data_IF_948048360865
#
_entry.id   IF_948048360865
#
_cell.length_a   1.000
_cell.length_b   1.000
_cell.length_c   1.000
_cell.angle_alpha   90.00
_cell.angle_beta   90.00
_cell.angle_gamma   90.00
#
_symmetry.space_group_name_H-M   'P 1'
#
loop_
_entity.id
_entity.type
_entity.pdbx_description
1 polymer ?
#
# COMPACT_ATOMS: atom_id res chain seq x y z
N UNK A 1 5.15 -0.65 0.24
CA UNK A 1 4.08 -1.24 1.52
C UNK A 1 3.20 -2.26 1.81
N UNK A 2 3.09 -2.29 0.83
CA UNK A 2 2.23 -3.74 0.54
C UNK A 2 2.65 -5.19 0.72
N UNK A 3 3.84 -5.40 -0.07
CA UNK A 3 4.50 -6.57 -0.02
C UNK A 3 5.59 -7.24 1.56
N UNK A 4 6.42 -5.76 1.71
CA UNK A 4 7.18 -5.91 3.10
C UNK A 4 5.89 -6.25 4.24
N UNK A 5 5.11 -5.36 4.10
CA UNK A 5 4.45 -5.45 5.42
C UNK A 5 2.88 -6.28 5.56
N UNK A 6 3.16 -7.57 4.82
CA UNK A 6 2.09 -7.94 4.02
C UNK A 6 0.49 -7.60 4.31
N UNK A 7 0.89 -6.95 3.60
CA UNK A 7 -1.05 -5.82 4.02
C UNK A 7 -1.52 -5.17 2.87
N UNK A 8 -2.89 -4.39 2.65
CA UNK A 8 -3.65 -4.04 1.30
C UNK A 8 -2.94 -2.32 1.76
N UNK A 9 -3.07 -1.92 0.82
CA UNK A 9 -2.16 -0.31 0.43
C UNK A 9 -3.20 0.33 -0.02
N UNK A 10 -4.17 1.21 0.13
CA UNK A 10 -4.45 2.13 -0.78
C UNK A 10 -4.07 3.67 -0.84
N UNK A 11 -3.57 3.90 -2.24
CA UNK A 11 -2.86 5.28 -1.83
C UNK A 11 -3.87 6.20 -2.68
N UNK A 12 -3.96 7.36 -2.38
CA UNK A 12 -4.84 8.37 -3.41
C UNK A 12 -4.09 9.83 -2.74
N UNK A 13 -3.92 10.48 -4.05
CA UNK A 13 -3.61 11.78 -3.65
C UNK A 13 -4.16 13.01 -5.03
N UNK A 14 -4.18 14.10 -4.53
CA UNK A 14 -5.13 15.10 -5.70
C UNK A 14 -4.55 15.26 -7.20
N UNK A 15 -5.23 15.76 -8.04
CA UNK A 15 -4.50 16.04 -9.26
C UNK A 15 -5.19 17.49 -9.64
N UNK A 16 -4.57 17.93 -10.12
CA UNK A 16 -4.72 19.21 -11.16
C UNK A 16 -4.09 20.00 -10.12
N UNK A 17 -4.36 21.83 -11.05
CA UNK A 17 -3.68 22.87 -10.26
C UNK A 17 -4.99 23.61 -9.46
N UNK A 18 -4.59 24.43 -8.31
CA UNK A 18 -5.18 25.30 -7.38
C UNK A 18 -4.67 26.73 -7.25
N UNK A 19 -5.13 26.85 -9.02
CA UNK A 19 -4.91 28.63 -8.55
C UNK A 19 -5.17 29.54 -7.49
N UNK A 20 -5.59 29.73 -6.34
CA UNK A 20 -6.44 30.53 -5.17
C UNK A 20 -5.99 30.34 -3.72
N UNK A 21 -4.54 29.06 -3.98
CA UNK A 21 -4.20 28.96 -2.91
C UNK A 21 -2.52 29.28 -2.71
N UNK A 22 -2.08 29.88 -2.01
CA UNK A 22 -0.12 30.07 -2.43
C UNK A 22 0.23 28.60 -1.32
N UNK A 23 1.13 28.52 -2.19
CA UNK A 23 2.19 26.94 -2.10
C UNK A 23 1.37 26.09 -2.58
N UNK A 24 0.20 26.04 -3.13
CA UNK A 24 -0.27 24.62 -3.94
C UNK A 24 -0.03 24.81 -5.38
N UNK A 25 0.81 24.18 -6.40
CA UNK A 25 1.09 24.52 -7.32
C UNK A 25 0.38 23.01 -8.46
N UNK A 26 0.73 22.94 -9.41
CA UNK A 26 0.47 21.18 -9.72
C UNK A 26 0.61 20.31 -9.41
N UNK A 27 -0.29 19.26 -9.35
CA UNK A 27 -0.78 18.18 -8.52
C UNK A 27 -0.95 16.67 -9.44
N UNK A 28 0.31 16.05 -9.18
CA UNK A 28 -0.18 14.63 -10.22
C UNK A 28 -0.48 13.60 -9.44
N UNK A 29 -1.33 12.93 -9.32
CA UNK A 29 -1.77 11.62 -8.23
C UNK A 29 -2.07 10.21 -9.35
N UNK A 30 -2.05 9.03 -9.22
CA UNK A 30 -2.78 8.02 -9.40
C UNK A 30 -3.07 7.52 -8.62
N UNK A 31 -3.87 7.38 -8.59
CA UNK A 31 -4.62 6.96 -6.93
C UNK A 31 -4.60 5.46 -7.63
N UNK A 32 -4.93 4.08 -6.23
CA UNK A 32 -4.72 3.05 -6.68
C UNK A 32 -4.40 2.11 -5.28
N UNK A 33 -5.48 0.64 -5.22
CA UNK A 33 -5.58 -0.23 -4.24
C UNK A 33 -4.07 -1.48 -4.72
N UNK A 34 -3.14 -1.79 -3.91
CA UNK A 34 -2.55 -2.62 -3.90
C UNK A 34 -2.76 -3.64 -3.09
N UNK A 35 -2.23 -4.89 -3.01
CA UNK A 35 -1.96 -6.17 -2.26
C UNK A 35 -0.90 -6.80 -2.11
N UNK A 36 -0.57 -7.74 -1.12
CA UNK A 36 0.83 -8.29 -1.14
C UNK A 36 0.99 -9.10 -2.19
N UNK A 37 2.53 -9.74 -2.85
CA UNK A 37 2.63 -10.37 -4.28
C UNK A 37 2.97 -11.70 -3.09
N UNK A 38 2.22 -12.52 -3.74
CA UNK A 38 1.84 -14.14 -3.45
C UNK A 38 1.00 -15.06 -3.92
N UNK A 39 0.75 -16.07 -4.29
CA UNK A 39 0.24 -16.96 -5.16
C UNK A 39 -1.38 -16.92 -4.68
N UNK A 40 -2.42 -16.23 -4.01
CA UNK A 40 -3.40 -15.83 -3.58
C UNK A 40 -3.78 -14.54 -4.50
N UNK A 41 -3.07 -13.82 -4.49
CA UNK A 41 -2.81 -12.82 -5.30
C UNK A 41 -2.31 -12.28 -6.60
N UNK A 42 -3.25 -11.23 -7.18
CA UNK A 42 -2.82 -10.91 -8.33
C UNK A 42 -1.12 -10.68 -8.92
N UNK A 43 -0.82 -11.18 -9.61
CA UNK A 43 0.45 -10.99 -10.17
C UNK A 43 1.53 -10.24 -10.19
N UNK A 44 0.40 -8.71 -10.53
CA UNK A 44 0.90 -7.60 -10.31
C UNK A 44 0.70 -6.81 -9.08
N UNK A 45 0.51 -7.54 -8.07
CA UNK A 45 -0.19 -6.86 -6.58
C UNK A 45 -1.17 -5.68 -6.59
N UNK A 46 -1.54 -5.47 -7.94
CA UNK A 46 -2.32 -4.11 -8.07
C UNK A 46 -3.89 -4.37 -8.44
N UNK A 47 -4.76 -4.07 -7.33
CA UNK A 47 -6.17 -4.86 -7.46
C UNK A 47 -7.00 -3.82 -8.30
N UNK A 48 -6.81 -2.62 -8.52
CA UNK A 48 -6.82 -1.58 -8.96
C UNK A 48 -6.72 -0.34 -9.10
N UNK A 49 -6.80 0.61 -10.47
CA UNK A 49 -6.33 1.85 -10.44
C UNK A 49 -6.42 2.94 -11.04
N UNK A 50 -6.35 4.21 -11.04
CA UNK A 50 -7.22 5.22 -11.39
C UNK A 50 -6.71 5.51 -12.58
N UNK A 51 -7.34 6.43 -13.95
CA UNK A 51 -6.39 7.16 -14.65
C UNK A 51 -5.46 8.16 -13.94
N UNK A 52 -4.63 8.11 -14.54
CA UNK A 52 -3.42 9.18 -14.20
C UNK A 52 -3.60 10.54 -14.43
N UNK A 53 -3.69 11.31 -13.61
CA UNK A 53 -4.28 12.75 -13.49
C UNK A 53 -5.50 13.39 -13.85
N UNK A 54 -6.29 11.84 -13.38
CA UNK A 54 -7.93 12.20 -13.75
C UNK A 54 -8.75 12.30 -12.31
N UNK A 55 -9.40 13.17 -11.99
CA UNK A 55 -10.48 13.16 -11.36
C UNK A 55 -11.33 12.06 -10.83
N UNK A 56 -11.02 10.85 -10.13
CA UNK A 56 -12.23 9.80 -10.36
C UNK A 56 -12.06 8.88 -9.01
N UNK A 57 -13.23 8.18 -8.78
CA UNK A 57 -13.25 7.36 -7.63
C UNK A 57 -13.15 6.04 -8.06
N UNK A 58 -12.33 5.08 -7.25
CA UNK A 58 -12.23 3.33 -7.59
C UNK A 58 -12.48 2.91 -6.71
N UNK A 59 -12.83 1.51 -7.00
CA UNK A 59 -13.15 0.68 -5.69
C UNK A 59 -12.54 -0.53 -5.79
N UNK A 60 -12.17 -1.28 -5.30
CA UNK A 60 -11.45 -2.31 -4.67
C UNK A 60 -12.20 -3.21 -3.84
N UNK A 61 -12.28 -4.94 -4.17
CA UNK A 61 -12.76 -5.34 -2.69
C UNK A 61 -11.34 -6.15 -2.18
N UNK A 62 -11.90 -6.17 -1.14
CA UNK A 62 -9.76 -6.61 -0.28
C UNK A 62 -10.87 -8.02 0.94
N UNK A 63 -10.34 -9.19 0.94
CA UNK A 63 -10.35 -10.10 1.38
C UNK A 63 -9.25 -9.79 2.65
N UNK A 64 -9.42 -10.26 3.80
CA UNK A 64 -8.70 -10.34 5.09
C UNK A 64 -8.46 -11.70 5.34
N UNK A 65 -9.16 -12.46 4.84
CA UNK A 65 -8.76 -14.03 5.00
C UNK A 65 -7.16 -14.18 4.20
N UNK A 66 -7.33 -13.89 3.24
CA UNK A 66 -6.24 -14.17 2.13
C UNK A 66 -5.10 -13.65 2.98
N UNK A 67 -4.68 -12.30 3.60
CA UNK A 67 -4.02 -11.68 4.60
C UNK A 67 -3.58 -12.64 5.53
N UNK A 68 -4.75 -13.20 6.53
CA UNK A 68 -3.83 -13.62 8.01
C UNK A 68 -3.39 -15.40 6.92
N UNK A 69 -4.18 -15.80 6.14
CA UNK A 69 -3.40 -17.33 5.14
C UNK A 69 -1.98 -16.71 5.00
N UNK A 70 -1.80 -15.63 4.24
CA UNK A 70 -0.27 -15.11 3.64
C UNK A 70 0.76 -14.81 4.95
N UNK A 71 0.16 -14.72 5.95
CA UNK A 71 1.33 -13.96 7.20
C UNK A 71 1.26 -15.46 7.77
N UNK A 72 0.64 -17.02 7.82
CA UNK A 72 0.90 -18.37 8.28
C UNK A 72 1.58 -19.14 7.38
N UNK A 73 1.02 -19.05 5.94
CA UNK A 73 1.21 -19.92 5.17
C UNK A 73 2.40 -19.61 3.67
N UNK A 74 2.21 -18.09 3.43
CA UNK A 74 2.84 -17.93 2.40
C UNK A 74 3.92 -17.99 2.12
N UNK A 75 4.30 -18.06 1.04
CA UNK A 75 6.08 -18.18 0.04
C UNK A 75 6.68 -17.38 1.24
N UNK A 76 6.68 -16.30 1.66
CA UNK A 76 7.60 -15.34 2.16
C UNK A 76 6.59 -14.92 3.18
N UNK A 77 7.06 -14.88 4.41
CA UNK A 77 6.72 -14.78 5.75
C UNK A 77 7.69 -13.74 6.75
N UNK A 78 7.76 -12.12 5.80
CA UNK A 78 8.47 -11.15 5.79
C UNK A 78 8.11 -10.45 7.84
N UNK A 79 6.94 -10.46 7.93
CA UNK A 79 6.56 -10.48 9.36
C UNK A 79 6.83 -11.28 10.51
N UNK A 80 7.07 -12.58 10.59
CA UNK A 80 7.62 -13.16 11.30
C UNK A 80 9.12 -13.88 11.38
N UNK A 81 9.95 -13.20 10.46
CA UNK A 81 11.46 -13.11 10.04
C UNK A 81 12.09 -11.67 10.51
N UNK A 82 11.14 -11.11 11.31
CA UNK A 82 11.76 -9.87 11.39
C UNK A 82 13.06 -9.73 12.57
N UNK A 83 14.12 -9.33 12.18
CA UNK A 83 15.02 -9.73 13.20
C UNK A 83 15.16 -7.99 14.28
N UNK A 84 14.09 -8.23 15.02
CA UNK A 84 13.68 -7.19 16.24
C UNK A 84 15.61 -7.06 17.40
N UNK A 85 16.07 -8.28 17.15
CA UNK A 85 17.13 -8.36 17.87
C UNK A 85 18.35 -7.44 17.29
N UNK A 86 17.96 -7.07 16.40
CA UNK A 86 19.24 -6.24 15.58
C UNK A 86 18.34 -5.02 15.32
N UNK A 87 17.05 -4.83 15.31
CA UNK A 87 16.56 -3.59 14.59
C UNK A 87 15.88 -2.99 15.37
N UNK A 88 15.47 -3.71 16.91
CA UNK A 88 14.07 -3.02 17.40
C UNK A 88 14.27 -1.83 17.86
N UNK A 89 15.63 -1.38 18.63
CA UNK A 89 15.88 0.21 19.04
C UNK A 89 15.56 1.03 18.12
N UNK A 90 15.45 0.89 16.45
CA UNK A 90 15.09 1.65 15.61
C UNK A 90 13.74 1.95 15.80
N UNK A 91 12.93 0.89 15.97
CA UNK A 91 11.29 0.72 15.79
C UNK A 91 10.41 1.25 17.20
N UNK A 92 10.87 1.32 18.23
CA UNK A 92 10.47 1.80 19.64
C UNK A 92 10.68 3.21 19.76
N UNK A 93 9.60 4.44 19.62
CA UNK A 93 9.75 5.61 20.21
C UNK A 93 10.57 6.17 21.37
N UNK A 94 11.62 7.06 21.41
CA UNK A 94 12.25 7.34 22.49
C UNK A 94 11.11 8.27 23.13
N UNK A 95 10.78 7.63 24.38
CA UNK A 95 10.01 8.71 25.33
C UNK A 95 11.07 9.80 25.49
#
# INVERSE_FOLDING_TARGET
RAIENECYVAIGGSVGNLPRVDNVDIQYAQSAVFSPSDIYFPHDATLTEASANTEMIIFADVDLTKLKQLNTEGSVTNLRHRRLDLYGAFTTPKE
#
